data_IF_425840688776
#
_entry.id   IF_425840688776
#
_cell.length_a   1.000
_cell.length_b   1.000
_cell.length_c   1.000
_cell.angle_alpha   90.00
_cell.angle_beta   90.00
_cell.angle_gamma   90.00
#
_symmetry.space_group_name_H-M   'P 1'
#
loop_
_entity.id
_entity.type
_entity.pdbx_description
1 polymer ?
#
# COMPACT_ATOMS: atom_id res chain seq x y z
N UNK A 1 -24.78 -5.34 8.29
CA UNK A 1 -24.55 -4.90 6.75
C UNK A 1 -23.32 -4.27 6.96
N UNK A 2 -22.18 -4.65 6.66
CA UNK A 2 -21.29 -4.83 6.66
C UNK A 2 -20.82 -3.82 5.75
N UNK A 3 -20.43 -2.31 6.14
CA UNK A 3 -20.08 -1.44 5.20
C UNK A 3 -18.56 -2.07 4.95
N UNK A 4 -18.16 -2.74 3.68
CA UNK A 4 -17.06 -3.06 3.44
C UNK A 4 -16.41 -1.66 3.14
N UNK A 5 -15.75 -1.31 3.79
CA UNK A 5 -15.24 0.10 3.83
C UNK A 5 -14.16 -0.06 2.68
N UNK A 6 -13.64 1.26 1.86
CA UNK A 6 -13.21 1.47 0.94
C UNK A 6 -11.69 0.85 1.07
N UNK A 7 -11.09 -0.01 0.24
CA UNK A 7 -9.67 -0.39 0.36
C UNK A 7 -9.05 0.04 -0.58
N UNK A 8 -7.52 -0.18 -0.52
CA UNK A 8 -6.53 -0.16 -1.28
C UNK A 8 -5.26 -0.70 -0.18
N UNK A 9 -4.48 -0.95 -1.70
CA UNK A 9 -2.93 -1.69 -1.57
C UNK A 9 -1.90 -1.35 -1.60
N UNK A 10 -0.90 -1.28 -1.30
CA UNK A 10 0.39 -0.36 -1.54
C UNK A 10 1.19 -2.34 -1.43
N UNK A 11 2.21 -1.93 -2.17
CA UNK A 11 3.07 -3.47 -2.24
C UNK A 11 4.79 -2.51 -2.07
N UNK A 12 5.36 -3.56 -0.99
CA UNK A 12 6.35 -2.86 -0.54
C UNK A 12 7.50 -4.27 -1.18
N UNK A 13 8.96 -3.72 -1.74
CA UNK A 13 9.92 -4.62 -2.17
C UNK A 13 10.12 -4.95 -1.36
N UNK A 14 10.77 -6.31 -2.06
CA UNK A 14 11.08 -7.64 -1.11
C UNK A 14 12.81 -7.59 -0.33
N UNK A 15 13.45 -6.33 -0.12
CA UNK A 15 14.51 -5.69 0.13
C UNK A 15 14.13 -5.33 1.60
N UNK A 16 12.80 -5.07 1.99
CA UNK A 16 12.19 -4.38 3.02
C UNK A 16 12.13 -6.00 4.07
N UNK A 17 11.63 -5.89 5.27
CA UNK A 17 11.31 -7.37 6.07
C UNK A 17 9.58 -6.20 6.94
N UNK A 18 8.82 -7.45 7.32
CA UNK A 18 7.34 -7.08 7.50
C UNK A 18 7.34 -6.33 9.02
N UNK A 19 8.24 -6.73 9.53
CA UNK A 19 8.71 -6.27 11.17
C UNK A 19 9.29 -4.12 10.40
N UNK A 20 10.08 -3.90 9.83
CA UNK A 20 10.35 -2.38 9.23
C UNK A 20 9.35 -1.85 8.69
N UNK A 21 8.31 -2.85 8.06
CA UNK A 21 7.24 -1.90 7.17
C UNK A 21 6.15 -2.16 8.17
N UNK A 22 6.31 -2.67 9.38
CA UNK A 22 4.83 -1.96 10.58
C UNK A 22 5.71 -0.70 11.45
N UNK A 23 6.95 -0.81 11.63
CA UNK A 23 7.05 0.09 12.36
C UNK A 23 7.34 1.31 11.60
N UNK A 24 8.03 1.48 10.27
CA UNK A 24 7.40 2.63 9.52
C UNK A 24 5.96 3.31 9.41
N UNK A 25 5.01 2.39 9.23
CA UNK A 25 3.58 2.40 8.98
C UNK A 25 3.03 2.80 10.40
N UNK A 26 3.40 2.52 11.73
CA UNK A 26 3.34 3.72 12.65
C UNK A 26 3.59 4.64 12.88
N UNK A 27 5.03 5.12 12.31
CA UNK A 27 5.57 6.38 12.44
C UNK A 27 4.75 7.35 11.39
N UNK A 28 4.20 6.40 10.51
CA UNK A 28 3.80 7.48 9.02
C UNK A 28 2.22 8.09 9.61
N UNK A 29 2.46 9.45 9.21
CA UNK A 29 0.64 10.13 9.09
C UNK A 29 -0.07 9.20 8.73
N UNK A 30 -1.15 8.70 8.78
CA UNK A 30 -2.61 7.99 8.61
C UNK A 30 -3.50 8.76 7.48
N UNK A 31 -3.81 8.61 6.09
CA UNK A 31 -3.98 9.25 5.10
C UNK A 31 -5.83 9.84 5.48
N UNK A 32 -5.69 11.04 4.78
CA UNK A 32 -7.11 11.04 5.17
C UNK A 32 -8.01 10.28 4.77
N UNK A 33 -9.48 9.79 5.57
CA UNK A 33 -10.42 9.09 5.28
C UNK A 33 -9.89 7.11 5.44
N UNK A 34 -8.40 7.32 5.94
CA UNK A 34 -8.21 5.84 6.08
C UNK A 34 -8.49 5.78 7.89
N UNK A 35 -8.81 4.45 7.81
CA UNK A 35 -9.18 4.06 9.31
C UNK A 35 -8.29 3.08 9.75
N UNK A 36 -7.77 2.39 8.89
CA UNK A 36 -7.11 1.32 9.45
C UNK A 36 -5.91 1.05 8.03
N UNK A 37 -4.83 0.84 8.68
CA UNK A 37 -3.52 0.05 8.02
C UNK A 37 -3.32 -0.93 9.00
N UNK A 38 -3.42 -2.01 7.59
CA UNK A 38 -2.75 -3.52 8.11
C UNK A 38 -1.53 -4.11 7.41
N UNK A 39 -0.10 -4.16 7.83
CA UNK A 39 0.88 -4.59 7.02
C UNK A 39 0.58 -6.03 7.03
N UNK A 40 0.77 -7.01 5.80
CA UNK A 40 0.54 -8.19 6.01
C UNK A 40 1.79 -9.00 4.43
N UNK A 41 2.17 -9.93 4.99
CA UNK A 41 3.12 -10.50 4.21
C UNK A 41 2.16 -11.08 2.93
N UNK A 42 2.80 -10.21 1.79
CA UNK A 42 2.23 -10.80 0.25
C UNK A 42 3.05 -11.96 -0.17
N UNK A 43 2.06 -12.88 -1.00
CA UNK A 43 3.21 -13.92 -1.23
C UNK A 43 4.02 -12.96 -2.57
N UNK A 44 4.39 -13.59 -3.29
CA UNK A 44 5.74 -13.15 -4.35
C UNK A 44 5.10 -12.52 -5.34
N UNK A 45 4.75 -11.00 -5.50
CA UNK A 45 3.35 -10.56 -5.76
C UNK A 45 4.31 -9.32 -6.90
N UNK A 46 4.50 -9.52 -8.02
CA UNK A 46 5.00 -8.35 -8.91
C UNK A 46 6.68 -7.88 -8.51
N UNK A 47 7.57 -9.12 -7.11
CA UNK A 47 8.39 -8.73 -6.91
C UNK A 47 8.16 -8.09 -5.37
N UNK A 48 7.23 -7.97 -5.04
CA UNK A 48 6.55 -7.77 -3.59
C UNK A 48 6.21 -8.68 -2.81
N UNK A 49 7.12 -8.64 -1.25
CA UNK A 49 6.90 -9.43 -0.55
C UNK A 49 5.83 -8.96 0.82
N UNK A 50 5.03 -7.62 0.53
CA UNK A 50 4.89 -7.04 1.60
C UNK A 50 3.69 -6.03 1.46
N UNK A 51 2.19 -6.56 1.51
CA UNK A 51 1.39 -5.32 1.57
C UNK A 51 0.99 -4.70 2.43
N UNK A 52 1.05 -3.73 2.20
CA UNK A 52 -0.44 -2.45 3.36
C UNK A 52 -1.60 -2.39 2.93
N UNK A 53 -2.51 -2.71 3.97
CA UNK A 53 -3.54 -2.76 3.60
C UNK A 53 -3.93 -1.60 3.87
N UNK A 54 -4.41 -0.25 3.31
CA UNK A 54 -5.36 1.03 4.12
C UNK A 54 -7.21 0.38 3.33
N UNK A 55 -7.55 0.36 5.07
CA UNK A 55 -8.74 0.48 4.93
C UNK A 55 -9.83 2.28 5.52
N UNK A 56 -10.70 2.52 4.94
CA UNK A 56 -11.31 3.61 5.29
C UNK A 56 -12.65 3.59 4.80
N UNK A 57 -12.87 4.81 5.18
CA UNK A 57 -14.04 5.86 4.61
C UNK A 57 -13.88 6.53 3.33
N UNK A 58 -13.42 6.43 2.53
CA UNK A 58 -12.83 7.20 1.03
C UNK A 58 -13.70 6.47 -0.19
N UNK A 59 -13.47 7.20 -0.84
CA UNK A 59 -13.74 6.50 -2.69
C UNK A 59 -13.16 5.28 -2.90
N UNK A 60 -13.14 4.43 -3.26
CA UNK A 60 -12.09 3.26 -3.53
C UNK A 60 -11.59 3.63 -5.42
N UNK A 61 -12.68 4.32 -6.04
CA UNK A 61 -12.11 4.81 -7.67
C UNK A 61 -11.78 5.90 -7.77
N UNK A 62 -12.12 6.84 -7.10
CA UNK A 62 -11.85 8.41 -6.71
C UNK A 62 -10.51 8.82 -6.39
N UNK A 63 -10.52 8.49 -5.18
CA UNK A 63 -9.42 9.03 -3.85
C UNK A 63 -8.91 7.73 -3.82
N UNK A 64 -8.89 6.41 -4.13
CA UNK A 64 -8.09 5.49 -3.47
C UNK A 64 -6.52 5.35 -4.34
N UNK A 65 -6.34 5.63 -5.68
CA UNK A 65 -5.36 5.42 -6.41
C UNK A 65 -4.34 6.85 -6.10
N UNK A 66 -4.99 8.21 -5.21
CA UNK A 66 -3.96 8.58 -4.65
C UNK A 66 -3.84 8.40 -3.55
N UNK A 67 -4.48 7.77 -2.75
CA UNK A 67 -4.39 7.58 -1.15
C UNK A 67 -3.06 6.70 -1.43
N UNK A 68 -3.32 5.69 -2.43
CA UNK A 68 -2.34 4.59 -2.20
C UNK A 68 -1.00 5.08 -2.70
N UNK A 69 -0.44 5.69 -3.58
CA UNK A 69 0.38 6.41 -4.32
C UNK A 69 1.02 7.27 -3.12
N UNK A 70 0.10 8.29 -2.44
CA UNK A 70 0.59 9.21 -1.42
C UNK A 70 1.61 8.23 -0.49
N UNK A 71 0.75 7.24 0.08
CA UNK A 71 1.57 6.61 1.03
C UNK A 71 2.36 5.62 0.85
N UNK A 72 2.38 5.37 -0.82
CA UNK A 72 3.39 4.33 -1.11
C UNK A 72 5.07 5.13 -1.44
N UNK A 73 4.70 6.50 -1.57
CA UNK A 73 5.62 7.69 -1.69
C UNK A 73 6.15 7.72 -0.12
N UNK A 74 5.56 7.77 0.89
CA UNK A 74 5.55 7.85 1.80
C UNK A 74 6.79 6.93 2.77
N UNK A 75 5.94 5.50 2.76
CA UNK A 75 6.72 4.39 2.80
C UNK A 75 8.09 4.00 2.28
N UNK A 76 8.14 4.19 1.13
CA UNK A 76 9.56 4.38 0.37
C UNK A 76 10.42 5.21 1.13
N UNK A 77 10.39 6.60 0.80
CA UNK A 77 11.19 7.14 1.74
C UNK A 77 11.53 6.94 2.93
N UNK A 78 10.73 6.43 3.81
CA UNK A 78 10.66 6.29 5.76
C UNK A 78 11.89 4.96 5.38
N UNK A 79 11.29 3.75 4.64
CA UNK A 79 11.80 2.19 4.16
C UNK A 79 13.40 2.59 3.40
N UNK A 80 14.13 3.52 2.73
CA UNK A 80 14.73 3.71 1.76
C UNK A 80 14.83 2.67 0.74
N UNK A 81 13.19 1.90 0.34
CA UNK A 81 13.30 0.95 -0.66
C UNK A 81 11.98 1.13 -1.34
N UNK A 82 11.86 0.95 -2.77
CA UNK A 82 10.77 1.46 -3.31
C UNK A 82 9.02 0.76 -2.97
N UNK A 83 8.33 1.56 -3.38
CA UNK A 83 7.01 0.88 -2.70
C UNK A 83 6.03 1.49 -3.31
N UNK A 84 5.21 0.36 -4.05
CA UNK A 84 3.89 1.19 -4.99
C UNK A 84 2.56 0.54 -5.19
N UNK A 85 1.86 1.39 -5.09
CA UNK A 85 0.52 0.82 -5.14
C UNK A 85 -0.17 0.02 -6.20
N UNK A 86 -1.00 -0.92 -5.47
CA UNK A 86 -0.99 -1.97 -6.69
C UNK A 86 -1.89 -1.40 -7.91
N UNK A 87 -2.17 -1.05 -8.14
CA UNK A 87 -3.35 -0.31 -9.80
C UNK A 87 -1.88 0.18 -10.45
N UNK A 88 -1.01 0.61 -10.24
CA UNK A 88 0.60 0.98 -10.51
C UNK A 88 1.82 -0.45 -11.53
N UNK A 89 1.55 -1.27 -10.24
CA UNK A 89 1.72 -2.89 -10.41
C UNK A 89 1.07 -3.03 -11.50
N UNK A 90 0.02 -3.35 -11.19
CA UNK A 90 -1.06 -3.93 -12.75
C UNK A 90 -0.94 -3.22 -14.08
N UNK A 91 -0.94 -1.75 -14.32
CA UNK A 91 -0.50 -0.83 -15.44
C UNK A 91 1.15 -1.54 -15.54
N UNK A 92 2.03 -1.69 -14.98
CA UNK A 92 3.77 -1.84 -15.64
C UNK A 92 3.00 -3.28 -15.90
N UNK A 93 2.67 -4.41 -15.36
CA UNK A 93 2.59 -5.62 -15.84
C UNK A 93 2.34 -5.55 -17.19
N UNK A 94 1.19 -4.86 -17.05
CA UNK A 94 0.38 -5.14 -18.29
C UNK A 94 0.78 -4.92 -19.35
N UNK A 95 2.11 -3.59 -19.61
CA UNK A 95 3.08 -3.27 -20.06
C UNK A 95 4.19 -4.00 -21.19
N UNK A 96 4.56 -5.40 -20.25
CA UNK A 96 5.20 -6.31 -20.20
C UNK A 96 4.86 -7.54 -21.10
N UNK A 97 3.74 -7.22 -21.77
CA UNK A 97 3.25 -8.25 -22.88
C UNK A 97 2.89 -7.76 -24.13
#
# INVERSE_FOLDING_TARGET
>A
MVWMGSFVSVYVDWSATVEHVRAAARELPMPAGVLGINVVEAGDTFGCRIAVDLTGDFDEQRDGPGIARSYAAQLSNALAVPAFALRDLILVGRSDS
#
